data_IF_922175181579
#
_entry.id   IF_922175181579
#
_cell.length_a   1.000
_cell.length_b   1.000
_cell.length_c   1.000
_cell.angle_alpha   90.00
_cell.angle_beta   90.00
_cell.angle_gamma   90.00
#
_symmetry.space_group_name_H-M   'P 1'
#
loop_
_entity.id
_entity.type
_entity.pdbx_description
1 polymer ?
#
# COMPACT_ATOMS: atom_id res chain seq x y z
N UNK A 1 -9.96 10.54 75.95
CA UNK A 1 -10.67 10.35 75.34
C UNK A 1 -10.36 10.74 74.25
N UNK A 2 -9.60 9.54 73.28
CA UNK A 2 -10.10 9.31 71.94
C UNK A 2 -9.86 9.60 70.88
N UNK A 3 -9.39 9.19 69.45
CA UNK A 3 -9.39 8.03 68.51
C UNK A 3 -8.43 8.48 67.33
N UNK A 4 -7.74 8.16 66.80
CA UNK A 4 -7.67 7.59 65.57
C UNK A 4 -8.21 8.51 64.60
N UNK A 5 -6.74 8.96 63.50
CA UNK A 5 -7.01 8.16 61.93
C UNK A 5 -5.88 8.17 61.01
N UNK A 6 -5.26 6.76 60.63
CA UNK A 6 -4.62 6.03 59.83
C UNK A 6 -3.50 7.69 59.07
N UNK A 7 -2.82 6.75 59.19
CA UNK A 7 -1.35 6.81 58.14
C UNK A 7 -2.46 7.22 56.45
N UNK A 8 -1.68 7.81 55.46
CA UNK A 8 -1.49 7.56 54.12
C UNK A 8 -0.77 6.42 53.37
N UNK A 9 -1.49 5.21 53.24
CA UNK A 9 -1.08 4.60 52.52
C UNK A 9 -0.68 4.63 51.11
N UNK A 10 0.90 4.03 50.43
CA UNK A 10 1.27 4.84 49.41
C UNK A 10 0.30 3.97 48.36
N UNK A 11 -0.29 4.59 47.52
CA UNK A 11 -0.68 4.44 46.40
C UNK A 11 0.18 3.09 45.49
N UNK A 12 -0.27 1.82 45.82
CA UNK A 12 0.46 1.09 44.31
C UNK A 12 -0.57 1.12 43.31
N UNK A 13 0.80 1.69 42.70
CA UNK A 13 0.29 1.87 40.77
C UNK A 13 0.17 0.48 40.50
N UNK A 14 -1.12 -0.15 40.35
CA UNK A 14 -1.34 -1.37 39.81
C UNK A 14 -1.04 -0.90 38.69
N UNK A 15 0.21 -1.67 38.08
CA UNK A 15 0.80 -1.82 36.49
C UNK A 15 -0.41 -2.33 36.06
N UNK A 16 -1.28 -2.00 35.50
CA UNK A 16 -1.85 -2.36 34.55
C UNK A 16 -1.56 -3.31 33.23
N UNK A 17 -1.55 -4.75 33.81
CA UNK A 17 -1.13 -5.41 32.84
C UNK A 17 -1.89 -5.30 31.46
N UNK A 18 -1.32 -4.18 30.60
CA UNK A 18 -2.07 -4.24 29.16
C UNK A 18 -2.12 -5.70 28.07
N UNK A 19 -2.78 -6.35 28.84
CA UNK A 19 -3.11 -7.60 27.75
C UNK A 19 -4.19 -6.81 26.58
N UNK A 20 -3.94 -6.77 25.01
CA UNK A 20 -4.31 -6.58 23.84
C UNK A 20 -5.45 -7.39 24.38
N UNK A 21 -6.56 -6.75 23.71
CA UNK A 21 -7.87 -7.54 23.42
C UNK A 21 -7.46 -8.18 21.79
N UNK A 22 -7.40 -9.29 21.69
CA UNK A 22 -7.30 -10.07 20.28
C UNK A 22 -8.49 -9.14 19.57
N UNK A 23 -8.02 -8.53 17.94
CA UNK A 23 -8.96 -8.10 17.07
C UNK A 23 -9.75 -9.27 16.83
N UNK A 24 -11.48 -8.87 16.88
CA UNK A 24 -12.72 -9.55 16.71
C UNK A 24 -12.33 -10.92 16.00
N UNK A 25 -13.05 -12.04 16.32
CA UNK A 25 -12.59 -13.05 15.32
C UNK A 25 -13.61 -12.97 14.22
N UNK A 26 -14.63 -11.95 14.05
CA UNK A 26 -15.20 -11.71 12.63
C UNK A 26 -14.03 -10.74 11.83
N UNK A 27 -13.64 -10.02 12.67
CA UNK A 27 -12.62 -9.10 11.95
C UNK A 27 -11.24 -10.01 11.71
N UNK A 28 -10.99 -10.13 11.99
CA UNK A 28 -9.70 -11.59 11.65
C UNK A 28 -9.96 -12.26 10.63
N UNK A 29 -11.42 -12.95 10.44
CA UNK A 29 -12.00 -13.93 9.89
C UNK A 29 -12.28 -13.14 8.15
N UNK A 30 -12.32 -11.87 8.39
CA UNK A 30 -12.65 -11.09 7.10
C UNK A 30 -11.21 -10.28 6.48
N UNK A 31 -10.11 -10.22 7.54
CA UNK A 31 -9.06 -9.93 6.93
C UNK A 31 -8.54 -10.96 6.28
N UNK A 32 -8.56 -12.60 6.47
CA UNK A 32 -7.94 -13.88 6.53
C UNK A 32 -8.58 -13.51 4.86
N UNK A 33 -9.93 -13.61 4.95
CA UNK A 33 -11.29 -13.61 3.77
C UNK A 33 -10.39 -12.85 2.40
N UNK A 34 -9.84 -11.37 2.93
CA UNK A 34 -9.25 -10.72 1.89
C UNK A 34 -8.23 -10.95 1.26
N UNK A 35 -7.37 -11.39 2.08
CA UNK A 35 -5.75 -11.31 1.83
C UNK A 35 -5.95 -12.47 0.65
N UNK A 36 -6.23 -13.77 1.20
CA UNK A 36 -6.30 -15.21 0.63
C UNK A 36 -7.28 -14.66 -1.31
N UNK A 37 -8.66 -14.16 -1.08
CA UNK A 37 -9.08 -13.69 -2.35
C UNK A 37 -7.96 -12.69 -3.11
N UNK A 38 -7.66 -12.18 -2.61
CA UNK A 38 -6.44 -11.46 -3.36
C UNK A 38 -5.03 -11.84 -3.84
N UNK A 39 -5.02 -12.95 -3.05
CA UNK A 39 -3.30 -13.84 -3.46
C UNK A 39 -4.05 -14.61 -4.49
N UNK A 40 -5.49 -15.40 -4.68
CA UNK A 40 -6.43 -16.49 -5.80
C UNK A 40 -5.86 -15.60 -6.99
N UNK A 41 -6.21 -13.53 -6.57
CA UNK A 41 -6.81 -13.48 -8.35
C UNK A 41 -5.17 -12.99 -8.59
N UNK A 42 -4.30 -12.95 -7.73
CA UNK A 42 -2.74 -12.70 -8.41
C UNK A 42 -2.63 -13.84 -8.87
N UNK A 43 -2.72 -15.24 -8.46
CA UNK A 43 -1.96 -16.65 -8.78
C UNK A 43 -3.01 -16.83 -9.97
N UNK A 44 -4.35 -16.64 -10.28
CA UNK A 44 -4.63 -16.83 -11.57
C UNK A 44 -4.15 -16.10 -12.51
N UNK A 45 -3.98 -14.94 -12.51
CA UNK A 45 -3.50 -13.64 -13.52
C UNK A 45 -1.59 -14.34 -13.84
N UNK A 46 -1.38 -14.23 -12.90
CA UNK A 46 0.05 -15.02 -12.77
C UNK A 46 0.19 -16.08 -13.75
N UNK A 47 -0.25 -17.07 -13.37
CA UNK A 47 -0.57 -18.21 -14.00
C UNK A 47 -0.86 -18.09 -15.66
N UNK A 48 -2.41 -17.28 -16.15
CA UNK A 48 -2.60 -16.93 -17.06
C UNK A 48 -1.47 -16.17 -17.89
N UNK A 49 -1.04 -15.27 -17.53
CA UNK A 49 0.46 -15.01 -17.71
C UNK A 49 1.70 -15.83 -18.93
N UNK A 50 1.78 -17.02 -17.44
CA UNK A 50 2.87 -18.46 -17.97
C UNK A 50 2.44 -19.09 -19.17
N UNK A 51 0.51 -19.24 -18.77
CA UNK A 51 -0.26 -20.04 -19.66
C UNK A 51 -0.03 -19.87 -21.04
N UNK A 52 0.13 -18.55 -21.29
CA UNK A 52 -0.26 -17.47 -22.27
C UNK A 52 1.34 -17.35 -23.06
N UNK A 53 2.52 -17.21 -22.25
CA UNK A 53 3.57 -17.10 -22.82
C UNK A 53 4.53 -18.40 -23.30
N UNK A 54 5.68 -18.03 -24.16
CA UNK A 54 6.43 -19.06 -25.09
C UNK A 54 7.22 -20.22 -23.79
N UNK A 55 7.27 -19.61 -23.07
CA UNK A 55 8.35 -20.65 -22.07
C UNK A 55 8.36 -22.08 -21.75
N UNK A 56 8.81 -22.87 -22.01
CA UNK A 56 8.84 -24.42 -21.53
C UNK A 56 8.38 -24.13 -20.09
N UNK A 57 7.23 -25.31 -19.70
CA UNK A 57 6.95 -25.84 -18.15
C UNK A 57 8.06 -26.03 -16.98
N UNK A 58 8.59 -25.46 -16.11
CA UNK A 58 9.57 -25.63 -15.36
C UNK A 58 9.51 -27.11 -15.13
N UNK A 59 8.16 -27.96 -15.18
CA UNK A 59 8.51 -29.87 -15.10
C UNK A 59 8.81 -30.51 -15.99
N UNK A 60 8.80 -29.81 -17.65
CA UNK A 60 9.07 -31.16 -18.80
C UNK A 60 10.42 -29.81 -19.20
N UNK A 61 10.86 -29.06 -18.58
CA UNK A 61 12.24 -28.46 -19.26
C UNK A 61 13.29 -28.92 -18.78
N UNK A 62 14.00 -29.20 -19.58
CA UNK A 62 15.72 -30.13 -19.48
C UNK A 62 16.49 -29.03 -18.42
N UNK A 63 16.05 -27.81 -18.78
CA UNK A 63 16.64 -27.38 -17.63
C UNK A 63 15.74 -26.46 -17.32
N UNK A 64 15.33 -26.64 -15.73
CA UNK A 64 14.06 -25.93 -14.71
C UNK A 64 14.42 -24.72 -14.55
N UNK A 65 15.50 -24.16 -14.43
CA UNK A 65 16.03 -22.88 -14.07
C UNK A 65 16.00 -21.99 -15.04
N UNK A 66 16.55 -22.18 -15.94
CA UNK A 66 16.39 -21.08 -17.48
C UNK A 66 15.07 -21.40 -17.83
N UNK A 67 14.45 -22.38 -17.93
CA UNK A 67 12.62 -22.20 -18.05
C UNK A 67 12.15 -20.84 -16.81
N UNK A 68 12.37 -20.70 -15.69
CA UNK A 68 11.79 -20.06 -14.65
C UNK A 68 12.28 -18.65 -15.17
N UNK A 69 13.94 -18.53 -15.85
CA UNK A 69 14.35 -17.30 -15.92
C UNK A 69 13.72 -16.93 -17.16
N UNK A 70 13.27 -17.79 -18.13
CA UNK A 70 12.72 -17.40 -19.39
C UNK A 70 11.67 -17.24 -19.14
N UNK A 71 10.79 -17.56 -18.50
CA UNK A 71 8.89 -17.30 -18.06
C UNK A 71 9.26 -16.30 -17.24
N UNK A 72 10.05 -15.43 -16.28
CA UNK A 72 10.46 -14.10 -15.64
C UNK A 72 10.43 -13.29 -16.63
N UNK A 73 11.71 -13.53 -17.43
CA UNK A 73 12.00 -12.86 -18.50
C UNK A 73 10.68 -11.95 -19.40
N UNK A 74 9.96 -13.27 -19.78
CA UNK A 74 8.52 -12.57 -20.62
C UNK A 74 7.23 -11.96 -19.82
N UNK A 75 7.45 -12.49 -18.18
CA UNK A 75 6.79 -11.70 -17.13
C UNK A 75 7.09 -10.11 -17.13
N UNK A 76 8.05 -9.91 -17.03
CA UNK A 76 9.00 -8.70 -17.30
C UNK A 76 8.71 -8.17 -18.05
N UNK A 77 8.82 -8.02 -19.60
CA UNK A 77 8.15 -7.69 -20.36
C UNK A 77 6.92 -7.60 -20.67
N UNK A 78 6.10 -8.25 -20.37
CA UNK A 78 4.63 -7.96 -20.42
C UNK A 78 4.22 -6.76 -19.13
N UNK A 79 5.20 -6.55 -18.37
CA UNK A 79 4.80 -5.44 -17.24
C UNK A 79 5.61 -4.64 -18.08
N UNK A 80 6.61 -4.46 -18.40
CA UNK A 80 7.51 -3.42 -19.11
C UNK A 80 6.47 -2.76 -20.61
N UNK A 81 6.18 -3.48 -21.52
CA UNK A 81 5.06 -3.20 -22.35
C UNK A 81 3.80 -2.22 -22.05
N UNK A 82 3.09 -3.39 -20.83
CA UNK A 82 1.91 -2.64 -20.66
C UNK A 82 1.87 -1.41 -19.74
N UNK A 83 3.11 -1.41 -19.03
CA UNK A 83 4.21 0.15 -18.57
C UNK A 83 4.03 1.18 -19.56
N UNK A 84 4.93 0.65 -20.76
CA UNK A 84 5.05 1.43 -21.82
C UNK A 84 3.68 2.28 -22.59
N UNK A 85 2.59 1.33 -23.02
CA UNK A 85 1.27 1.21 -23.88
C UNK A 85 0.44 2.13 -22.93
N UNK A 86 0.50 2.22 -22.16
CA UNK A 86 -0.72 2.95 -21.44
C UNK A 86 -0.75 4.65 -21.11
N UNK A 87 -1.58 4.98 -20.71
CA UNK A 87 -1.68 6.03 -20.84
C UNK A 87 -0.96 7.03 -19.08
N UNK A 88 -0.62 8.00 -19.30
CA UNK A 88 0.31 8.54 -18.47
C UNK A 88 -0.33 8.79 -17.48
N UNK A 89 -1.71 9.50 -17.13
CA UNK A 89 -2.47 9.12 -16.15
C UNK A 89 -2.59 7.81 -15.23
N UNK A 90 -2.52 6.75 -16.28
CA UNK A 90 -2.87 4.72 -16.06
C UNK A 90 -1.41 5.13 -14.70
N UNK A 91 -0.58 5.15 -16.05
CA UNK A 91 0.99 5.03 -14.78
C UNK A 91 1.24 5.86 -13.95
N UNK A 92 0.61 6.98 -13.47
CA UNK A 92 0.86 7.89 -12.49
C UNK A 92 -0.03 6.79 -11.29
N UNK A 93 -1.48 6.63 -11.52
CA UNK A 93 -2.07 5.92 -10.77
C UNK A 93 -1.44 4.93 -10.23
N UNK A 94 -0.93 4.11 -11.29
CA UNK A 94 -0.36 2.99 -10.84
C UNK A 94 1.06 2.98 -10.09
N UNK A 95 1.71 3.89 -10.51
CA UNK A 95 2.82 4.40 -9.22
C UNK A 95 2.52 4.74 -8.21
N UNK A 96 1.40 5.53 -8.09
CA UNK A 96 1.17 5.86 -6.71
C UNK A 96 0.55 4.98 -5.78
N UNK A 97 -0.20 4.20 -6.70
CA UNK A 97 -1.16 2.83 -5.44
C UNK A 97 0.09 1.64 -5.09
N UNK A 98 1.09 1.73 -6.37
CA UNK A 98 2.40 0.48 -6.40
C UNK A 98 3.16 1.03 -4.75
N UNK A 99 4.05 2.34 -5.01
CA UNK A 99 4.73 3.10 -4.07
C UNK A 99 4.64 3.19 -2.82
N UNK A 100 2.85 3.20 -2.49
CA UNK A 100 1.73 3.37 -1.30
C UNK A 100 2.11 2.19 -0.39
N UNK A 101 1.69 1.11 -1.45
CA UNK A 101 1.63 -0.32 -0.63
C UNK A 101 2.90 -0.34 -0.18
N UNK A 102 3.34 -0.68 -1.05
CA UNK A 102 4.55 -1.31 -0.96
C UNK A 102 5.60 -0.17 0.35
N UNK A 103 5.55 0.71 -0.02
CA UNK A 103 5.87 1.48 0.78
C UNK A 103 5.43 1.44 2.81
N UNK A 104 4.47 1.19 2.70
CA UNK A 104 3.34 0.84 3.81
C UNK A 104 3.35 -0.39 4.78
N UNK A 105 3.84 -1.12 3.86
CA UNK A 105 3.73 -2.92 3.56
C UNK A 105 5.40 -3.19 4.77
N UNK A 106 6.37 -2.44 3.81
CA UNK A 106 7.45 -2.48 4.28
C UNK A 106 7.75 -1.48 5.69
N UNK A 107 7.59 -0.74 5.68
CA UNK A 107 7.61 0.29 7.05
C UNK A 107 7.06 -0.44 8.38
N UNK A 108 5.31 -0.63 8.30
CA UNK A 108 4.96 -1.97 8.96
C UNK A 108 5.83 -3.47 9.08
N UNK A 109 6.10 -3.94 8.20
CA UNK A 109 6.88 -5.26 8.08
C UNK A 109 8.48 -5.04 9.25
N UNK A 110 8.88 -4.07 8.99
CA UNK A 110 9.90 -3.70 9.55
C UNK A 110 9.81 -3.10 11.11
N UNK A 111 8.63 -2.23 11.37
CA UNK A 111 8.08 -1.86 12.82
C UNK A 111 7.56 -3.76 13.30
N UNK A 112 6.97 -4.52 12.72
CA UNK A 112 6.50 -5.72 13.46
C UNK A 112 7.59 -6.62 13.68
N UNK A 113 8.59 -6.51 12.76
CA UNK A 113 10.38 -6.94 13.24
C UNK A 113 10.78 -7.13 14.08
N UNK A 114 10.59 -5.84 14.42
CA UNK A 114 11.43 -4.83 15.11
C UNK A 114 11.15 -5.03 16.44
N UNK A 115 9.63 -5.08 16.82
CA UNK A 115 8.67 -5.32 17.96
C UNK A 115 9.07 -6.30 19.09
N UNK A 116 10.31 -5.65 19.98
CA UNK A 116 10.91 -6.83 21.13
C UNK A 116 12.22 -6.56 21.17
N UNK A 117 12.63 -6.74 20.05
CA UNK A 117 13.91 -6.39 19.59
C UNK A 117 14.63 -4.76 19.63
N UNK A 118 15.69 -4.60 20.64
CA UNK A 118 16.74 -3.55 20.46
C UNK A 118 17.21 -3.31 19.48
N UNK A 119 16.49 -2.57 18.33
CA UNK A 119 16.81 -1.72 17.36
C UNK A 119 18.46 -2.60 16.59
N UNK A 120 18.05 -2.51 15.20
CA UNK A 120 18.69 -3.24 13.87
C UNK A 120 18.09 -3.09 12.82
N UNK A 121 19.07 -1.63 12.57
CA UNK A 121 18.40 -1.61 11.06
C UNK A 121 18.58 0.04 10.40
N UNK A 122 18.85 0.41 9.25
CA UNK A 122 19.20 1.94 9.30
C UNK A 122 18.61 3.20 9.33
N UNK A 123 16.82 2.50 9.65
CA UNK A 123 15.97 3.23 10.24
C UNK A 123 16.11 4.08 11.71
N UNK A 124 17.53 4.82 12.10
CA UNK A 124 17.44 5.07 13.16
C UNK A 124 15.97 6.38 12.72
N UNK A 125 15.55 6.52 14.29
CA UNK A 125 14.91 7.81 14.60
C UNK A 125 15.69 8.95 14.07
N UNK A 126 15.33 9.80 12.78
CA UNK A 126 15.70 11.00 12.75
C UNK A 126 15.63 11.80 13.97
N UNK A 127 16.91 11.88 14.44
CA UNK A 127 16.77 12.93 15.79
C UNK A 127 17.47 14.03 15.13
N UNK A 128 16.81 15.40 15.61
CA UNK A 128 17.36 16.48 15.20
C UNK A 128 16.99 16.84 16.92
N UNK A 129 18.54 16.72 17.51
CA UNK A 129 18.79 17.15 19.09
C UNK A 129 18.82 16.01 19.54
N UNK A 130 17.38 16.67 20.95
CA UNK A 130 16.48 15.56 21.79
C UNK A 130 15.54 14.87 21.74
N UNK A 131 14.77 15.52 20.17
CA UNK A 131 13.62 14.85 19.75
C UNK A 131 13.35 13.44 19.12
N UNK A 132 12.98 12.98 18.64
CA UNK A 132 12.15 11.95 17.86
C UNK A 132 11.68 11.88 16.70
N UNK A 133 12.36 12.49 15.56
CA UNK A 133 11.27 12.77 14.17
C UNK A 133 11.02 11.32 13.75
N UNK A 134 9.59 11.27 13.59
CA UNK A 134 8.74 10.14 13.17
C UNK A 134 8.42 10.16 12.10
N UNK A 135 9.26 8.96 11.28
CA UNK A 135 8.88 8.76 9.67
C UNK A 135 7.42 9.75 8.98
N UNK A 136 6.62 9.61 9.89
CA UNK A 136 5.43 10.32 8.83
C UNK A 136 5.38 11.83 8.33
N UNK A 137 6.42 12.47 9.30
CA UNK A 137 7.04 13.28 9.13
C UNK A 137 7.96 13.99 7.94
N UNK A 138 9.12 13.07 7.56
CA UNK A 138 9.47 13.11 6.31
C UNK A 138 8.81 12.98 5.27
N UNK A 139 7.70 11.77 5.48
CA UNK A 139 6.41 11.33 4.63
C UNK A 139 5.98 12.70 4.30
N UNK A 140 5.17 13.47 4.87
CA UNK A 140 4.63 14.41 4.53
C UNK A 140 5.07 15.72 4.06
N UNK A 141 6.34 15.77 4.04
CA UNK A 141 6.82 16.85 3.27
C UNK A 141 7.26 15.91 1.85
N UNK A 142 7.67 14.92 2.11
CA UNK A 142 8.15 14.08 0.12
C UNK A 142 6.76 14.32 -0.35
N UNK A 143 5.70 14.34 0.25
CA UNK A 143 4.24 14.20 -0.33
C UNK A 143 3.93 15.66 -0.80
N UNK A 144 3.97 16.53 -0.12
CA UNK A 144 3.88 17.83 0.17
C UNK A 144 4.68 18.17 -1.22
N UNK A 145 6.07 17.66 -1.30
CA UNK A 145 6.96 18.11 -2.27
C UNK A 145 6.58 17.70 -3.77
N UNK A 146 6.11 16.46 -3.85
CA UNK A 146 5.80 15.82 -5.12
C UNK A 146 4.80 16.37 -5.74
N UNK A 147 3.28 16.45 -4.84
CA UNK A 147 1.91 17.08 -5.10
C UNK A 147 2.22 18.53 -5.95
N UNK A 148 2.97 19.23 -4.91
CA UNK A 148 3.21 20.67 -5.14
C UNK A 148 4.62 20.67 -6.72
N UNK A 149 5.03 20.05 -6.45
CA UNK A 149 6.17 19.61 -7.77
C UNK A 149 4.89 19.44 -9.16
N UNK A 150 3.99 18.76 -8.96
CA UNK A 150 2.88 18.45 -10.04
C UNK A 150 2.01 19.99 -10.02
N UNK A 151 1.68 20.05 -9.23
CA UNK A 151 0.93 21.71 -9.43
C UNK A 151 1.39 22.61 -10.33
N UNK A 152 2.61 22.65 -10.14
CA UNK A 152 3.65 24.27 -10.41
C UNK A 152 4.16 23.62 -11.72
N UNK A 153 4.45 22.13 -12.43
CA UNK A 153 4.90 22.14 -13.32
C UNK A 153 4.20 21.72 -14.42
N UNK A 154 2.47 21.09 -13.86
CA UNK A 154 2.08 20.83 -14.95
C UNK A 154 2.11 19.73 -16.38
N UNK A 155 3.36 19.13 -15.92
CA UNK A 155 3.59 18.48 -17.40
C UNK A 155 3.39 17.03 -16.91
N UNK A 156 2.39 16.63 -18.19
CA UNK A 156 2.21 15.12 -18.16
C UNK A 156 3.41 14.17 -17.84
N UNK A 157 4.42 14.57 -18.86
CA UNK A 157 5.88 13.92 -19.02
C UNK A 157 6.32 13.28 -17.10
N UNK A 158 6.28 14.28 -16.54
CA UNK A 158 6.83 13.68 -15.19
C UNK A 158 5.85 13.54 -13.95
N UNK A 159 4.35 13.85 -14.11
CA UNK A 159 3.69 13.24 -13.44
C UNK A 159 3.71 11.59 -12.81
N UNK A 160 4.01 10.92 -13.79
CA UNK A 160 4.01 8.97 -13.61
C UNK A 160 5.23 9.32 -12.37
N UNK A 161 6.16 9.90 -12.30
CA UNK A 161 7.82 9.87 -11.55
C UNK A 161 7.57 10.51 -10.60
N UNK A 162 6.33 11.57 -10.29
CA UNK A 162 6.01 12.38 -9.20
C UNK A 162 5.05 12.16 -8.08
N UNK A 163 4.47 10.70 -8.93
CA UNK A 163 3.52 10.15 -8.22
C UNK A 163 4.07 8.99 -7.36
N UNK A 164 5.44 8.70 -7.89
CA UNK A 164 6.28 7.98 -6.65
C UNK A 164 6.65 8.27 -5.28
N UNK A 165 7.47 9.23 -5.77
CA UNK A 165 7.83 10.09 -3.83
C UNK A 165 6.31 10.79 -3.53
N UNK A 166 5.10 10.98 -4.06
CA UNK A 166 3.92 11.17 -3.21
C UNK A 166 3.28 9.74 -2.94
N UNK A 167 3.56 8.62 -3.43
CA UNK A 167 2.76 7.96 -2.65
C UNK A 167 4.03 7.12 -1.49
N UNK A 168 4.99 7.00 -1.78
CA UNK A 168 6.05 7.02 -0.83
C UNK A 168 6.04 7.66 0.58
N UNK A 169 5.36 8.99 0.36
CA UNK A 169 5.37 9.73 1.59
C UNK A 169 4.11 9.40 1.68
N UNK A 170 2.99 9.10 1.20
CA UNK A 170 1.84 8.68 2.16
C UNK A 170 1.87 7.71 2.51
N UNK A 171 2.70 6.32 2.25
CA UNK A 171 2.61 5.47 2.74
C UNK A 171 3.35 5.36 4.21
N UNK A 172 4.36 6.00 4.48
CA UNK A 172 5.48 6.49 5.06
C UNK A 172 4.10 7.11 6.40
N UNK A 173 3.60 7.86 5.75
CA UNK A 173 2.56 9.16 6.79
C UNK A 173 1.42 7.91 7.43
N UNK A 174 1.06 7.70 6.57
CA UNK A 174 -0.13 6.54 6.88
C UNK A 174 0.11 5.54 7.46
N UNK A 175 1.18 5.00 7.87
CA UNK A 175 2.00 3.66 8.94
C UNK A 175 1.41 4.08 10.13
N UNK A 176 1.62 5.39 10.83
CA UNK A 176 1.81 6.33 12.02
C UNK A 176 -0.02 6.72 12.26
N UNK A 177 -1.13 6.49 10.82
CA UNK A 177 -2.35 7.03 11.58
C UNK A 177 -2.40 7.25 12.96
N UNK A 178 -2.27 5.95 13.29
CA UNK A 178 -2.70 6.06 14.95
C UNK A 178 -2.29 7.04 15.80
N UNK A 179 -0.74 7.50 15.61
CA UNK A 179 -0.07 8.52 16.20
C UNK A 179 -0.66 9.75 15.97
N UNK A 180 -1.25 10.08 14.70
CA UNK A 180 -1.65 11.32 14.01
C UNK A 180 -3.18 11.84 14.07
N UNK A 181 -3.59 10.67 14.77
CA UNK A 181 -5.46 10.37 15.49
C UNK A 181 -4.87 10.93 17.25
N UNK A 182 -4.36 11.28 17.11
CA UNK A 182 -3.94 11.25 19.66
C UNK A 182 -5.12 10.54 20.08
N UNK A 183 -5.08 9.33 19.77
CA UNK A 183 -5.95 8.60 20.35
C UNK A 183 -5.46 8.39 21.54
N UNK A 184 -5.96 9.25 22.32
CA UNK A 184 -5.72 9.46 23.61
C UNK A 184 -7.01 8.27 24.75
N UNK A 185 -6.17 6.53 24.30
CA UNK A 185 -7.13 6.07 25.91
C UNK A 185 -8.17 5.57 25.60
N UNK A 186 -9.33 6.50 24.50
CA UNK A 186 -10.50 5.87 23.93
C UNK A 186 -10.90 5.76 22.90
N UNK A 187 -10.87 4.27 22.51
CA UNK A 187 -11.82 3.37 21.46
C UNK A 187 -11.26 1.83 21.23
N UNK A 188 -10.21 1.14 22.25
CA UNK A 188 -9.89 -0.49 21.80
C UNK A 188 -9.51 -0.66 20.66
N UNK A 189 -7.98 -0.36 20.09
CA UNK A 189 -7.15 -1.50 19.41
C UNK A 189 -5.75 -1.50 19.81
N UNK A 190 -5.44 -2.46 19.75
CA UNK A 190 -4.12 -2.46 19.36
C UNK A 190 -3.22 -1.24 18.42
N UNK A 191 -2.86 -0.14 18.78
CA UNK A 191 -2.40 0.73 18.02
C UNK A 191 -2.05 0.70 16.17
N UNK A 192 -1.51 -0.54 16.34
CA UNK A 192 -1.15 -1.07 14.76
C UNK A 192 -2.30 -1.28 13.95
N UNK A 193 -3.57 -1.78 14.27
CA UNK A 193 -4.88 -2.20 13.35
C UNK A 193 -5.61 -1.41 12.81
N UNK A 194 -5.62 -0.14 13.58
CA UNK A 194 -6.24 1.13 12.84
C UNK A 194 -5.43 1.96 11.45
N UNK A 195 -4.06 2.28 11.76
CA UNK A 195 -2.81 2.30 10.72
C UNK A 195 -3.12 1.40 9.40
N UNK A 196 -3.85 0.06 9.41
CA UNK A 196 -3.93 -1.31 8.62
C UNK A 196 -5.30 -0.95 8.04
N UNK A 197 -6.06 -0.51 8.70
CA UNK A 197 -7.87 -0.40 8.99
C UNK A 197 -7.66 1.16 7.90
N UNK A 198 -7.12 1.65 7.73
CA UNK A 198 -6.97 3.31 7.14
C UNK A 198 -5.97 2.95 5.50
N UNK A 199 -5.18 2.35 5.77
CA UNK A 199 -4.40 1.65 4.66
C UNK A 199 -4.57 1.06 3.67
N UNK A 200 -5.63 -0.01 4.51
CA UNK A 200 -6.32 -1.06 3.03
C UNK A 200 -7.35 -0.57 2.81
N UNK A 201 -8.54 0.81 3.04
CA UNK A 201 -8.92 1.54 2.86
C UNK A 201 -8.81 2.52 1.99
N UNK A 202 -7.86 3.04 1.75
CA UNK A 202 -6.92 3.89 1.26
C UNK A 202 -7.14 3.27 -0.22
N UNK A 203 -5.90 1.93 -0.09
CA UNK A 203 -5.83 0.95 -0.69
C UNK A 203 -7.27 0.76 -1.72
N UNK A 204 -8.18 0.31 -1.13
CA UNK A 204 -9.40 -0.32 -2.10
C UNK A 204 -9.69 1.04 -2.73
N UNK A 205 -9.95 2.31 -2.11
CA UNK A 205 -10.01 3.73 -2.80
C UNK A 205 -9.67 3.61 -4.26
N UNK A 206 -8.38 3.74 -3.94
CA UNK A 206 -6.72 3.97 -5.01
C UNK A 206 -7.19 3.09 -5.84
N UNK A 207 -7.52 1.67 -5.45
CA UNK A 207 -7.58 0.46 -6.82
C UNK A 207 -8.65 0.77 -7.42
N UNK A 208 -10.23 0.79 -6.54
CA UNK A 208 -11.53 1.36 -7.40
C UNK A 208 -11.23 2.44 -8.26
N UNK A 209 -10.50 3.39 -8.01
CA UNK A 209 -10.37 4.78 -8.64
C UNK A 209 -9.57 4.66 -9.87
N UNK A 210 -8.29 3.90 -10.28
CA UNK A 210 -7.94 3.17 -11.06
C UNK A 210 -8.59 2.62 -12.25
N UNK A 211 -9.19 1.66 -11.52
CA UNK A 211 -9.91 0.54 -12.20
C UNK A 211 -11.36 1.27 -12.52
N UNK A 212 -11.84 2.14 -12.08
CA UNK A 212 -12.99 2.71 -13.08
C UNK A 212 -12.53 3.77 -14.15
N UNK A 213 -11.31 4.36 -13.98
CA UNK A 213 -10.51 5.38 -15.05
C UNK A 213 -10.20 4.60 -16.32
N UNK A 214 -9.43 3.21 -16.18
CA UNK A 214 -9.21 2.35 -17.00
C UNK A 214 -10.36 1.69 -17.89
N UNK A 215 -11.76 1.23 -16.87
CA UNK A 215 -13.00 1.24 -17.44
C UNK A 215 -13.50 2.26 -18.61
N UNK A 216 -13.66 3.33 -17.75
CA UNK A 216 -14.16 4.39 -18.67
C UNK A 216 -13.70 5.01 -19.70
N UNK A 217 -12.04 5.03 -19.38
CA UNK A 217 -11.04 5.23 -20.92
C UNK A 217 -11.03 4.17 -21.97
N UNK A 218 -11.71 2.65 -21.92
CA UNK A 218 -11.50 1.78 -22.48
C UNK A 218 -13.04 2.11 -23.23
N UNK A 219 -13.98 2.53 -22.84
CA UNK A 219 -15.27 2.60 -23.66
C UNK A 219 -15.24 3.71 -24.30
N UNK A 220 -14.27 5.06 -24.07
CA UNK A 220 -14.25 5.76 -24.90
C UNK A 220 -13.64 5.75 -25.75
N UNK A 221 -12.59 5.18 -26.43
CA UNK A 221 -11.53 4.25 -27.52
C UNK A 221 -12.58 3.79 -28.22
N UNK A 222 -13.45 2.84 -27.60
CA UNK A 222 -15.06 2.19 -28.22
C UNK A 222 -15.54 2.95 -29.11
N UNK A 223 -16.36 3.68 -28.62
CA UNK A 223 -17.30 4.58 -28.74
C UNK A 223 -17.15 5.88 -29.42
N UNK A 224 -16.09 6.97 -28.97
CA UNK A 224 -15.35 7.89 -29.78
C UNK A 224 -14.84 7.82 -30.96
N UNK A 225 -14.07 6.81 -30.52
CA UNK A 225 -12.41 6.59 -31.60
C UNK A 225 -13.09 5.83 -32.89
N UNK A 226 -13.99 5.45 -32.67
CA UNK A 226 -14.46 4.31 -33.95
C UNK A 226 -14.96 5.19 -35.21
N UNK A 227 -14.60 5.56 -36.02
CA UNK A 227 -15.66 5.89 -37.19
C UNK A 227 -16.87 5.63 -37.32
N UNK A 228 -18.25 6.05 -37.58
CA UNK A 228 -19.53 5.75 -38.00
C UNK A 228 -19.21 4.92 -39.06
N UNK A 229 -19.59 3.63 -39.19
CA UNK A 229 -20.11 2.90 -40.39
C UNK A 229 -20.19 3.90 -41.11
N UNK A 230 -19.40 3.59 -42.48
CA UNK A 230 -19.75 4.44 -43.66
C UNK A 230 -21.46 3.68 -44.18
N UNK A 231 -21.98 4.56 -44.46
CA UNK A 231 -23.56 3.95 -44.88
C UNK A 231 -23.24 2.95 -46.08
N UNK A 232 -23.65 2.09 -45.36
CA UNK A 232 -24.66 0.97 -46.33
C UNK A 232 -26.44 1.75 -46.47
N UNK A 233 -26.04 3.18 -47.26
CA UNK A 233 -26.89 3.34 -47.81
C UNK A 233 -26.82 4.34 -49.59
N UNK A 234 -26.86 3.16 -49.86
CA UNK A 234 -26.43 2.91 -51.24
C UNK A 234 -27.22 2.01 -52.23
N UNK A 235 -28.34 2.08 -52.50
CA UNK A 235 -28.79 1.42 -53.60
C UNK A 235 -30.48 1.56 -53.53
#
# INVERSE_FOLDING_TARGET
MSAWIRSRAPRRQRRARRSGLPADRRTLALGLLAVTATAAVITVEFSRVLRKGSAPSPAEAEDPLLAVAEAAAETAEVARTGYREVSTRENSMFNLLTSFVVTFVTARSVTTLLRGRSTVGPFRDLKVGRRHIHHFVPGIVLAFAAGGAAIVTRDEAIEPLLAIPFGVGMGLTLDESALLLELDDVYWTEEGVISVQIALAVTAMLSSVALAMRFLRRGEEVVLESPPAEGLGGR
#
